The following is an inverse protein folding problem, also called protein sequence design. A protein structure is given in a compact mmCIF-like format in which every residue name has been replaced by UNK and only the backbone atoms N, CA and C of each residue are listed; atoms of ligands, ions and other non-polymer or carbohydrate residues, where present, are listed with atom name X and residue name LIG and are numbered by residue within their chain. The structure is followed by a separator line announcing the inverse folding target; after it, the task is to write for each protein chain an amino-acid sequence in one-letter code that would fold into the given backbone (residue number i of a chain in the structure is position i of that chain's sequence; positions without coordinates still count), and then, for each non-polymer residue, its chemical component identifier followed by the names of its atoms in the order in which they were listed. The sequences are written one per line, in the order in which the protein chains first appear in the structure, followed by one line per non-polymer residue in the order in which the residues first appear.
data_IF_942903598506
#
_entry.id   IF_942903598506
#
_cell.length_a   1.000
_cell.length_b   1.000
_cell.length_c   1.000
_cell.angle_alpha   90.00
_cell.angle_beta   90.00
_cell.angle_gamma   90.00
#
_symmetry.space_group_name_H-M   'P 1'
#
loop_
_entity.id
_entity.type
_entity.pdbx_description
1 polymer ?
#
# COMPACT_ATOMS: atom_id res chain seq x y z
N UNK A 1 12.90 8.49 2.04
CA UNK A 1 12.10 8.62 1.05
C UNK A 1 10.88 7.90 1.09
N UNK A 2 9.89 8.69 0.86
CA UNK A 2 8.62 7.86 0.95
C UNK A 2 8.28 7.23 -0.16
N UNK A 3 7.09 6.25 0.59
CA UNK A 3 6.36 5.12 -0.17
C UNK A 3 4.84 4.84 0.13
N UNK A 4 4.25 5.13 -0.88
CA UNK A 4 2.87 4.96 -0.81
C UNK A 4 2.33 3.82 -1.35
N UNK A 5 1.28 3.35 -0.30
CA UNK A 5 0.61 1.85 -0.39
C UNK A 5 -0.59 1.50 -0.14
N UNK A 6 -1.21 0.69 -0.69
CA UNK A 6 -2.18 0.15 -0.52
C UNK A 6 -2.56 -1.54 -0.56
N UNK A 7 -2.91 -1.90 -0.17
CA UNK A 7 -3.04 -3.94 -0.09
C UNK A 7 -4.85 -4.03 -0.01
N UNK A 8 -5.03 -5.11 -1.21
CA UNK A 8 -6.35 -5.72 -1.16
C UNK A 8 -6.63 -6.97 -0.57
N UNK A 9 -7.27 -7.45 0.06
CA UNK A 9 -7.01 -8.50 1.28
C UNK A 9 -8.47 -9.32 1.34
N UNK A 10 -8.25 -10.49 1.79
CA UNK A 10 -9.89 -11.05 2.64
C UNK A 10 -9.48 -11.17 3.85
N UNK A 11 -9.99 -10.86 4.51
CA UNK A 11 -10.03 -10.66 6.17
C UNK A 11 -11.59 -11.19 6.59
N UNK A 12 -11.56 -12.21 7.63
CA UNK A 12 -12.04 -12.82 8.44
C UNK A 12 -12.51 -12.62 10.21
N UNK A 13 -11.57 -11.05 10.40
CA UNK A 13 -11.63 -11.03 11.65
C UNK A 13 -10.75 -11.87 12.45
N UNK A 14 -9.90 -12.98 11.82
CA UNK A 14 -8.96 -13.95 12.54
C UNK A 14 -7.89 -13.71 11.92
N UNK A 15 -7.61 -13.42 10.30
CA UNK A 15 -6.77 -13.80 9.17
C UNK A 15 -7.21 -12.40 8.48
N UNK A 16 -5.61 -12.19 7.79
CA UNK A 16 -5.72 -11.09 6.71
C UNK A 16 -5.15 -12.11 5.42
N UNK A 17 -5.87 -12.52 4.68
CA UNK A 17 -5.18 -12.95 3.62
C UNK A 17 -5.08 -11.93 2.32
N UNK A 18 -3.85 -11.74 2.14
CA UNK A 18 -3.31 -11.04 1.08
C UNK A 18 -3.72 -11.31 -0.10
N UNK A 19 -4.67 -10.36 -1.14
CA UNK A 19 -4.76 -10.64 -2.51
C UNK A 19 -3.52 -9.93 -3.21
N UNK A 20 -3.41 -8.63 -3.15
CA UNK A 20 -2.62 -7.84 -4.14
C UNK A 20 -1.93 -6.94 -2.82
N UNK A 21 -0.96 -6.08 -3.86
CA UNK A 21 -0.04 -4.92 -3.24
C UNK A 21 -0.10 -4.13 -4.22
N UNK A 22 -0.20 -3.24 -3.81
CA UNK A 22 0.36 -1.40 -5.12
C UNK A 22 1.58 -0.72 -3.78
N UNK A 23 2.47 -0.13 -4.27
CA UNK A 23 3.70 0.57 -3.73
C UNK A 23 3.77 1.17 -4.82
N UNK A 24 4.01 3.00 -4.58
CA UNK A 24 4.64 3.94 -5.51
C UNK A 24 5.48 4.57 -4.65
N UNK A 25 6.65 5.13 -5.04
CA UNK A 25 7.68 6.02 -4.26
C UNK A 25 7.44 7.38 -4.75
N UNK A 26 8.20 8.59 -3.86
CA UNK A 26 8.02 10.24 -4.18
C UNK A 26 9.08 10.35 -5.78
N UNK A 27 9.41 9.55 -5.86
CA UNK A 27 9.87 9.52 -7.58
C UNK A 27 9.39 9.08 -8.66
N UNK A 28 7.99 8.36 -8.53
CA UNK A 28 7.21 7.75 -9.50
C UNK A 28 7.60 6.19 -9.49
N UNK A 29 8.09 5.79 -8.76
CA UNK A 29 8.62 4.08 -9.38
C UNK A 29 7.92 3.30 -8.51
N UNK A 30 7.35 2.08 -9.07
CA UNK A 30 6.19 1.64 -9.08
C UNK A 30 6.69 -0.01 -8.64
N UNK A 31 5.43 -0.97 -7.42
CA UNK A 31 5.89 -1.95 -7.60
C UNK A 31 4.06 -2.66 -7.46
N UNK A 32 3.90 -3.32 -8.10
CA UNK A 32 2.52 -4.08 -8.18
C UNK A 32 2.56 -5.56 -8.11
N UNK A 33 2.29 -6.16 -7.10
CA UNK A 33 2.33 -7.78 -6.84
C UNK A 33 0.45 -8.60 -6.69
N UNK A 34 0.34 -10.02 -7.45
CA UNK A 34 -0.98 -9.89 -6.66
C UNK A 34 -0.52 -11.69 -6.33
N UNK A 35 -1.34 -12.34 -5.25
CA UNK A 35 -0.82 -13.16 -4.08
C UNK A 35 -1.11 -14.43 -5.37
N UNK A 36 -0.61 -15.57 -5.85
CA UNK A 36 -0.85 -16.72 -6.15
C UNK A 36 -1.49 -17.65 -4.97
N UNK A 37 -1.45 -17.34 -3.92
CA UNK A 37 -1.78 -17.93 -2.31
C UNK A 37 -2.82 -17.62 -1.74
N UNK A 38 -3.96 -16.86 -2.44
CA UNK A 38 -5.03 -16.27 -1.24
C UNK A 38 -6.06 -17.23 -2.04
N UNK A 39 -7.02 -17.64 -0.88
CA UNK A 39 -8.18 -18.58 -1.32
C UNK A 39 -9.76 -17.74 -1.50
N UNK A 40 -9.49 -17.66 -3.09
CA UNK A 40 -10.70 -16.75 -4.08
C UNK A 40 -12.12 -17.26 -3.47
N UNK A 41 -11.75 -18.60 -2.56
CA UNK A 41 -13.41 -19.02 -2.71
C UNK A 41 -13.79 -18.52 -0.99
N UNK A 42 -12.93 -17.68 -0.34
CA UNK A 42 -13.39 -17.16 1.01
C UNK A 42 -13.98 -15.64 0.99
N UNK A 43 -13.49 -14.99 -0.51
CA UNK A 43 -13.78 -14.07 -0.39
C UNK A 43 -15.51 -13.40 -0.34
N UNK A 44 -16.03 -12.41 0.49
CA UNK A 44 -17.32 -12.21 0.89
C UNK A 44 -17.69 -11.19 -0.37
N UNK A 45 -18.88 -11.08 -0.70
CA UNK A 45 -19.61 -10.76 -1.78
C UNK A 45 -19.22 -9.33 -2.18
N UNK A 46 -18.45 -8.84 -0.94
CA UNK A 46 -17.47 -7.23 -1.63
C UNK A 46 -16.63 -7.48 -2.05
N UNK A 47 -15.67 -8.33 -1.81
CA UNK A 47 -14.46 -8.47 -2.54
C UNK A 47 -14.73 -9.10 -4.00
N UNK A 48 -16.15 -10.08 -4.07
CA UNK A 48 -15.94 -10.70 -5.48
C UNK A 48 -16.69 -9.80 -6.27
N UNK A 49 -17.43 -8.53 -6.31
CA UNK A 49 -17.94 -7.33 -6.80
C UNK A 49 -16.55 -6.26 -7.14
N UNK A 50 -15.75 -5.78 -6.24
CA UNK A 50 -15.04 -4.91 -5.92
C UNK A 50 -13.49 -5.07 -6.72
N UNK A 51 -13.12 -6.15 -6.11
CA UNK A 51 -11.32 -6.49 -6.12
C UNK A 51 -11.41 -7.57 -7.41
N UNK A 52 -11.46 -8.51 -7.15
CA UNK A 52 -11.40 -9.63 -8.24
C UNK A 52 -11.49 -9.35 -9.27
N UNK A 53 -12.27 -8.03 -10.19
CA UNK A 53 -12.36 -8.28 -11.47
C UNK A 53 -11.53 -7.70 -11.97
N UNK A 54 -10.89 -6.56 -10.74
CA UNK A 54 -9.89 -5.41 -11.29
C UNK A 54 -8.21 -6.14 -11.24
N UNK A 55 -8.38 -7.42 -11.05
CA UNK A 55 -7.07 -8.51 -11.08
C UNK A 55 -6.68 -8.79 -12.57
N UNK A 56 -5.15 -8.55 -12.67
CA UNK A 56 -4.74 -9.01 -14.04
C UNK A 56 -5.16 -10.39 -14.67
N UNK A 57 -5.01 -10.26 -15.80
CA UNK A 57 -5.53 -11.57 -16.50
C UNK A 57 -3.98 -13.33 -15.47
N UNK A 58 -4.60 -13.99 -15.49
CA UNK A 58 -4.33 -15.31 -14.79
C UNK A 58 -2.83 -15.92 -14.94
N UNK A 59 -2.53 -15.33 -16.43
CA UNK A 59 -0.89 -15.57 -16.89
C UNK A 59 0.27 -14.35 -16.98
N UNK A 60 -0.61 -13.12 -16.15
CA UNK A 60 0.40 -11.92 -15.93
C UNK A 60 1.64 -12.51 -15.07
N UNK A 61 2.53 -11.60 -15.32
CA UNK A 61 3.37 -11.98 -14.17
C UNK A 61 3.42 -11.21 -13.29
N UNK A 62 2.49 -10.55 -13.14
CA UNK A 62 2.49 -9.75 -11.88
C UNK A 62 1.77 -10.65 -10.63
N UNK A 63 1.32 -12.15 -11.40
CA UNK A 63 1.05 -13.17 -9.72
C UNK A 63 2.36 -13.68 -9.77
N UNK A 64 2.30 -13.94 -8.21
CA UNK A 64 3.50 -14.40 -7.42
C UNK A 64 3.20 -14.67 -6.41
N UNK A 65 4.02 -16.04 -5.66
CA UNK A 65 4.07 -16.00 -3.96
C UNK A 65 4.30 -14.88 -3.33
N UNK A 66 3.80 -15.20 -2.04
CA UNK A 66 3.90 -14.47 -1.02
C UNK A 66 5.64 -14.32 -0.97
N UNK A 67 6.18 -15.04 -0.71
CA UNK A 67 7.64 -15.39 -0.86
C UNK A 67 8.87 -14.33 -2.29
N UNK A 68 8.16 -14.87 -3.20
CA UNK A 68 8.39 -13.49 -4.00
C UNK A 68 8.07 -12.10 -3.78
N UNK A 69 6.82 -12.16 -3.46
CA UNK A 69 6.40 -11.02 -2.87
C UNK A 69 7.45 -10.11 -1.71
N UNK A 70 7.35 -10.91 -0.75
CA UNK A 70 8.41 -10.42 0.23
C UNK A 70 9.68 -10.00 -0.39
N UNK A 71 10.43 -11.03 -1.14
CA UNK A 71 11.41 -10.37 -1.65
C UNK A 71 11.65 -9.33 -2.51
N UNK A 72 10.57 -9.09 -3.66
CA UNK A 72 10.74 -8.60 -4.31
C UNK A 72 10.22 -6.87 -3.56
N UNK A 73 9.97 -7.12 -2.95
CA UNK A 73 9.51 -5.75 -2.32
C UNK A 73 10.22 -4.95 -1.39
N UNK A 74 11.09 -5.84 -0.61
CA UNK A 74 12.36 -6.19 -0.04
C UNK A 74 13.39 -5.03 -0.57
N UNK A 75 13.46 -5.49 -1.93
CA UNK A 75 14.71 -4.65 -2.91
C UNK A 75 13.80 -3.28 -3.62
N UNK A 76 12.49 -3.32 -3.79
CA UNK A 76 12.25 -2.57 -4.34
C UNK A 76 12.19 -1.09 -3.05
N UNK A 77 11.76 -1.41 -1.86
CA UNK A 77 11.91 -0.48 -1.03
C UNK A 77 13.31 0.15 -0.12
N UNK A 78 14.59 -0.94 -0.84
CA UNK A 78 15.46 -0.81 0.02
C UNK A 78 16.32 -0.61 -1.02
N UNK A 79 16.32 0.63 -1.80
CA UNK A 79 17.46 0.73 -3.21
C UNK A 79 18.72 0.90 -2.52
N UNK A 80 20.25 0.26 -3.55
CA UNK A 80 21.41 0.22 -2.94
C UNK A 80 21.96 1.55 -3.09
N UNK A 81 21.27 2.41 -3.37
CA UNK A 81 21.99 4.12 -3.41
C UNK A 81 21.01 4.78 -2.36
N UNK A 82 21.63 4.62 -1.61
CA UNK A 82 21.66 5.92 -0.11
C UNK A 82 20.77 4.99 0.91
N UNK A 83 21.32 5.93 2.29
CA UNK A 83 20.86 5.41 3.41
C UNK A 83 19.37 6.26 4.05
N UNK A 84 18.89 6.32 3.09
CA UNK A 84 17.83 7.29 3.07
C UNK A 84 16.94 6.38 4.38
N UNK A 85 16.17 6.60 5.33
CA UNK A 85 15.36 6.22 6.18
C UNK A 85 13.75 6.39 5.23
N UNK A 86 13.54 4.81 5.20
CA UNK A 86 11.94 4.49 4.60
C UNK A 86 10.63 5.07 5.78
N UNK A 87 10.05 5.49 4.80
CA UNK A 87 8.87 6.21 5.21
C UNK A 87 7.42 5.21 4.63
N UNK A 88 6.94 4.62 5.41
CA UNK A 88 5.92 4.06 5.16
C UNK A 88 4.69 4.72 5.02
N UNK A 89 3.61 5.24 3.79
CA UNK A 89 2.30 5.82 3.73
C UNK A 89 1.15 4.93 3.43
N UNK A 90 0.13 4.51 4.11
CA UNK A 90 -1.40 4.15 3.59
C UNK A 90 -2.24 4.94 3.99
N UNK A 91 -3.76 4.86 3.19
CA UNK A 91 -4.51 6.01 3.25
C UNK A 91 -5.63 4.83 4.36
N UNK A 92 -5.82 5.43 6.02
CA UNK A 92 -6.33 4.08 6.74
C UNK A 92 -5.35 2.96 6.59
N UNK A 93 -4.50 2.92 7.15
CA UNK A 93 -3.27 2.28 7.43
C UNK A 93 -3.20 0.91 8.10
N UNK A 94 -4.18 0.19 9.06
CA UNK A 94 -3.91 -0.87 10.23
C UNK A 94 -3.95 -1.82 9.63
N UNK A 95 -4.83 -2.10 8.85
CA UNK A 95 -4.54 -3.68 8.30
C UNK A 95 -3.44 -3.78 6.97
N UNK A 96 -3.47 -2.89 6.39
CA UNK A 96 -2.76 -2.67 4.84
C UNK A 96 -0.91 -2.99 5.71
N UNK A 97 -0.83 -2.22 6.56
CA UNK A 97 0.44 -2.45 7.49
C UNK A 97 0.41 -4.28 8.14
N UNK A 98 -0.43 -4.29 8.47
CA UNK A 98 -0.63 -5.89 9.36
C UNK A 98 -0.07 -7.08 7.99
N UNK A 99 -0.82 -6.81 6.66
CA UNK A 99 -1.16 -7.70 5.35
C UNK A 99 0.68 -7.39 5.10
N UNK A 100 1.46 -6.35 5.00
CA UNK A 100 2.38 -5.95 4.20
C UNK A 100 3.51 -6.73 5.11
N UNK A 101 3.27 -6.43 6.74
CA UNK A 101 4.58 -6.80 7.95
C UNK A 101 4.44 -9.01 7.48
N UNK A 102 3.03 -9.47 7.33
CA UNK A 102 2.97 -10.98 7.49
C UNK A 102 3.58 -11.06 6.64
N UNK A 103 4.36 -10.60 5.54
CA UNK A 103 5.04 -11.16 4.37
C UNK A 103 5.80 -12.10 5.04
N UNK A 104 6.86 -11.09 6.05
CA UNK A 104 7.89 -12.21 6.73
C UNK A 104 7.36 -12.55 7.75
N UNK A 105 6.04 -12.97 8.12
CA UNK A 105 5.37 -13.54 8.98
C UNK A 105 5.38 -12.69 10.59
N UNK A 106 6.30 -13.08 11.99
CA UNK A 106 5.91 -12.33 12.93
C UNK A 106 6.45 -10.96 12.97
N UNK A 107 6.15 -10.10 13.74
CA UNK A 107 6.50 -8.87 13.85
C UNK A 107 8.38 -8.83 14.10
N UNK A 108 9.32 -9.32 14.85
CA UNK A 108 10.19 -9.63 15.25
C UNK A 108 11.25 -9.96 13.42
N UNK A 109 10.62 -10.74 12.62
CA UNK A 109 10.72 -11.44 11.52
C UNK A 109 11.13 -10.12 10.24
N UNK A 110 10.65 -8.87 10.51
CA UNK A 110 10.27 -7.85 10.48
C UNK A 110 11.53 -6.96 9.88
N UNK A 111 12.09 -6.94 8.76
CA UNK A 111 13.37 -6.75 8.63
C UNK A 111 14.10 -5.18 9.14
N UNK A 112 14.78 -5.02 10.00
CA UNK A 112 15.26 -3.56 10.52
C UNK A 112 14.83 -2.19 9.99
N UNK A 113 15.37 -2.09 8.60
CA UNK A 113 15.09 -1.11 7.92
C UNK A 113 13.58 -1.10 7.34
N UNK A 114 12.91 -1.65 7.04
CA UNK A 114 11.34 -1.33 7.20
C UNK A 114 10.89 -0.89 8.61
N UNK A 115 9.90 0.31 8.71
CA UNK A 115 9.38 1.18 9.81
C UNK A 115 8.15 -0.62 10.46
N UNK A 116 8.56 -0.16 11.40
CA UNK A 116 7.36 -0.94 12.29
C UNK A 116 5.81 -0.35 12.66
N UNK A 117 5.67 0.67 11.70
CA UNK A 117 4.62 1.25 11.41
C UNK A 117 4.10 2.16 10.22
N UNK A 118 3.36 2.52 9.94
CA UNK A 118 2.88 3.15 9.15
C UNK A 118 2.22 4.28 9.46
N UNK A 119 2.36 5.56 8.74
CA UNK A 119 1.91 6.83 8.84
C UNK A 119 0.88 6.86 7.83
N UNK A 120 -0.20 7.21 8.96
CA UNK A 120 -1.69 7.36 7.92
C UNK A 120 -1.86 9.08 7.33
N UNK A 121 -2.15 8.48 6.27
CA UNK A 121 -2.64 9.71 5.39
C UNK A 121 -4.14 10.56 5.47
N UNK A 122 -5.12 9.50 6.16
CA UNK A 122 -6.20 10.12 6.80
C UNK A 122 -5.80 10.92 7.46
N UNK A 123 -5.15 10.64 8.78
CA UNK A 123 -4.88 11.47 9.61
C UNK A 123 -4.11 12.61 9.45
N UNK A 124 -2.93 12.73 8.17
CA UNK A 124 -2.51 14.03 7.94
C UNK A 124 -3.42 14.58 7.37
N UNK A 125 -3.97 14.27 6.36
CA UNK A 125 -5.22 15.41 6.20
C UNK A 125 -6.16 15.92 6.74
N UNK A 126 -6.89 14.91 8.66
CA UNK A 126 -7.07 15.99 9.20
C UNK A 126 -6.55 17.10 10.24
N UNK A 127 -5.21 16.66 10.31
CA UNK A 127 -4.39 17.75 11.08
C UNK A 127 -4.08 19.12 10.02
N UNK A 128 -4.66 18.91 8.75
CA UNK A 128 -4.82 20.51 8.03
C UNK A 128 -5.97 20.65 7.61
N UNK A 129 -7.45 20.54 8.13
CA UNK A 129 -8.44 20.97 8.26
C UNK A 129 -8.97 20.27 6.60
N UNK A 130 -8.92 19.17 6.54
CA UNK A 130 -9.36 18.27 5.01
C UNK A 130 -9.76 19.03 4.28
N UNK A 131 -8.35 19.83 3.36
CA UNK A 131 -8.71 20.17 1.83
C UNK A 131 -9.46 19.63 1.07
N UNK A 132 -9.83 19.98 -0.25
CA UNK A 132 -10.16 19.17 -1.15
C UNK A 132 -9.02 18.25 -2.01
N UNK A 133 -9.09 17.69 -2.01
CA UNK A 133 -8.63 16.24 -2.08
C UNK A 133 -8.84 15.63 -3.68
N UNK A 134 -7.93 15.17 -4.91
CA UNK A 134 -8.05 14.65 -6.11
C UNK A 134 -9.30 13.40 -6.20
N UNK A 135 -10.23 13.44 -6.92
CA UNK A 135 -11.62 12.43 -6.94
C UNK A 135 -10.91 10.84 -6.91
N UNK A 136 -11.36 9.96 -6.99
CA UNK A 136 -10.81 8.29 -6.96
C UNK A 136 -10.45 8.22 -8.22
N UNK A 137 -9.63 7.03 -8.46
CA UNK A 137 -9.59 6.48 -9.56
C UNK A 137 -10.77 5.77 -10.10
N UNK A 138 -10.85 5.79 -11.38
CA UNK A 138 -11.80 5.02 -11.90
C UNK A 138 -11.92 3.47 -11.92
N UNK A 139 -10.78 2.85 -11.45
CA UNK A 139 -10.40 1.49 -11.55
C UNK A 139 -9.97 1.40 -9.83
N UNK A 140 -10.96 2.37 -8.72
CA UNK A 140 -10.26 1.95 -7.41
C UNK A 140 -10.77 0.40 -6.89
N UNK A 141 -9.87 -0.15 -5.86
CA UNK A 141 -9.69 -1.52 -5.49
C UNK A 141 -8.97 -2.23 -6.17
N UNK A 142 -8.03 -1.76 -7.06
CA UNK A 142 -7.07 -1.40 -7.93
C UNK A 142 -5.89 -1.35 -7.05
N UNK A 143 -4.69 -2.39 -6.44
CA UNK A 143 -4.35 -1.36 -4.92
C UNK A 143 -2.87 -0.44 -6.13
N UNK A 144 -2.20 -0.70 -7.01
CA UNK A 144 -1.42 0.38 -7.48
C UNK A 144 -2.08 1.80 -8.21
N UNK A 145 -3.29 1.75 -8.20
CA UNK A 145 -4.19 2.49 -8.68
C UNK A 145 -4.54 3.55 -7.34
N UNK A 146 -4.76 2.71 -6.23
CA UNK A 146 -5.09 3.44 -4.73
C UNK A 146 -3.51 3.71 -4.28
N UNK A 147 -2.63 2.97 -4.43
CA UNK A 147 -1.27 3.68 -4.00
C UNK A 147 -1.08 5.03 -4.63
N UNK A 148 -0.97 5.35 -6.00
CA UNK A 148 -0.97 6.20 -6.69
C UNK A 148 -1.78 7.64 -6.44
N UNK A 149 -2.87 7.16 -6.06
CA UNK A 149 -3.84 8.15 -5.47
C UNK A 149 -3.49 8.72 -3.91
N UNK A 150 -3.09 7.82 -3.12
CA UNK A 150 -2.11 7.84 -2.02
C UNK A 150 -1.24 8.91 -2.40
N UNK A 151 -0.40 8.64 -3.21
CA UNK A 151 0.43 9.86 -3.85
C UNK A 151 -0.13 11.38 -4.00
N UNK A 152 -1.24 11.16 -4.96
CA UNK A 152 -1.81 12.26 -4.99
C UNK A 152 -2.43 13.29 -4.16
N UNK A 153 -3.05 12.18 -2.90
CA UNK A 153 -3.98 12.71 -1.95
C UNK A 153 -2.66 13.60 -1.11
N UNK A 154 -1.75 12.95 -0.89
CA UNK A 154 -0.21 13.25 -0.20
C UNK A 154 0.31 14.95 -0.61
N UNK A 155 0.29 15.06 -1.99
CA UNK A 155 0.70 16.29 -2.71
C UNK A 155 -0.24 17.06 -2.42
N UNK A 156 -1.67 16.92 -2.79
CA UNK A 156 -2.84 17.84 -1.99
C UNK A 156 -2.49 18.04 -0.33
N UNK A 157 -2.27 17.35 0.03
CA UNK A 157 -1.77 17.66 1.72
C UNK A 157 -1.00 18.41 2.17
N UNK A 158 0.22 18.53 1.40
CA UNK A 158 1.35 19.20 1.68
C UNK A 158 1.55 20.40 1.04
N UNK A 159 0.49 20.52 0.25
CA UNK A 159 -0.01 21.95 -0.53
C UNK A 159 -0.96 22.68 0.41
N UNK A 160 -1.50 22.20 1.08
CA UNK A 160 -2.12 22.54 2.44
C UNK A 160 -1.35 23.26 3.63
N UNK A 161 -0.51 21.75 3.77
CA UNK A 161 0.28 22.53 4.89
C UNK A 161 1.48 23.69 4.15
N UNK A 162 1.71 23.62 3.31
CA UNK A 162 2.59 25.32 3.14
C UNK A 162 1.94 26.12 3.36
N UNK A 163 0.44 26.02 3.10
CA UNK A 163 -0.23 27.37 3.40
C UNK A 163 -0.69 27.75 4.50
N UNK A 164 -0.72 27.28 5.61
CA UNK A 164 -0.85 26.70 6.90
C UNK A 164 0.72 27.32 7.99
N UNK A 165 1.43 27.35 6.87
CA UNK A 165 3.10 27.77 7.50
C UNK A 165 4.03 26.54 8.15
N UNK A 166 2.94 25.39 7.93
CA UNK A 166 4.22 24.22 8.86
C UNK A 166 5.73 23.92 8.07
N UNK A 167 6.54 23.76 8.68
CA UNK A 167 7.69 23.35 7.75
C UNK A 167 7.94 22.14 7.31
N UNK A 168 8.72 22.00 6.52
CA UNK A 168 8.99 20.96 5.14
C UNK A 168 9.28 19.72 6.13
#
# INVERSE_FOLDING_TARGET
MRYFYDCEFIEDGTTIDLVSIGVVDEAGREFYAVSTEFDAARAGSWVRRNVLPQLPPPADRRWRSRSAIRDELYDFLSPRSGGAQIELWAWFAAYDHVALAQLWGSMPALPQRIPKFTRDLRQRWEDVGKPKLPPAPNNAHDALADARHNLQRWEAIEQARRKQGFAL
#
